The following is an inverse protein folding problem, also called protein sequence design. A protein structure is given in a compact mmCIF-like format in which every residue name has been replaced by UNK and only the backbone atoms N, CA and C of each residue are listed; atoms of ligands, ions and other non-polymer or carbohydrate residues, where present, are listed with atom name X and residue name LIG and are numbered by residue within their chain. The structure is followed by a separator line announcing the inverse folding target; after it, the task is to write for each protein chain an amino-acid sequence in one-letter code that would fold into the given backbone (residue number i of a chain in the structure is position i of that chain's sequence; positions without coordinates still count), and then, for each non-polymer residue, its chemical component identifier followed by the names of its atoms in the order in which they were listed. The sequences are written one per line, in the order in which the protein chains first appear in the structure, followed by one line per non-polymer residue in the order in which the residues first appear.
data_IF_779596640121
#
_entry.id   IF_779596640121
#
_cell.length_a   1.000
_cell.length_b   1.000
_cell.length_c   1.000
_cell.angle_alpha   90.00
_cell.angle_beta   90.00
_cell.angle_gamma   90.00
#
_symmetry.space_group_name_H-M   'P 1'
#
loop_
_entity.id
_entity.type
_entity.pdbx_description
1 polymer ?
#
# COMPACT_ATOMS: atom_id res chain seq x y z
N UNK A 1 -1.05 27.97 -21.95
CA UNK A 1 0.36 27.41 -22.63
C UNK A 1 0.90 25.97 -21.50
N UNK A 2 0.35 24.95 -21.21
CA UNK A 2 0.84 24.03 -20.25
C UNK A 2 1.99 23.06 -20.72
N UNK A 3 2.84 22.98 -20.29
CA UNK A 3 4.06 22.51 -20.52
C UNK A 3 3.89 21.26 -20.23
N UNK A 4 3.89 20.15 -21.37
CA UNK A 4 3.41 19.00 -21.61
C UNK A 4 4.63 18.10 -20.63
N UNK A 5 4.35 17.52 -19.71
CA UNK A 5 4.70 15.91 -19.25
C UNK A 5 5.37 15.40 -19.03
N UNK A 6 7.07 15.37 -20.18
CA UNK A 6 7.24 14.73 -20.49
C UNK A 6 8.55 13.98 -19.66
N UNK A 7 8.34 14.77 -18.10
CA UNK A 7 9.23 14.19 -17.26
C UNK A 7 8.67 13.28 -15.76
N UNK A 8 7.27 13.29 -16.48
CA UNK A 8 6.47 11.93 -15.98
C UNK A 8 6.41 10.63 -16.30
N UNK A 9 6.75 11.00 -17.49
CA UNK A 9 6.47 9.63 -18.83
C UNK A 9 7.73 8.62 -18.57
N UNK A 10 8.87 9.76 -18.10
CA UNK A 10 10.06 8.50 -18.03
C UNK A 10 10.29 8.09 -16.41
N UNK A 11 9.35 8.41 -15.26
CA UNK A 11 9.31 7.81 -14.21
C UNK A 11 9.03 6.69 -14.18
N UNK A 12 7.86 6.31 -15.35
CA UNK A 12 6.77 5.63 -15.50
C UNK A 12 7.35 3.92 -15.62
N UNK A 13 8.10 3.62 -16.98
CA UNK A 13 8.76 2.55 -16.88
C UNK A 13 10.17 2.42 -15.80
N UNK A 14 10.44 3.17 -15.30
CA UNK A 14 11.26 2.99 -14.06
C UNK A 14 11.06 2.75 -13.01
N UNK A 15 9.97 3.21 -12.55
CA UNK A 15 9.29 3.17 -11.36
C UNK A 15 8.80 1.31 -11.83
N UNK A 16 7.81 1.23 -12.74
CA UNK A 16 7.75 -0.14 -13.05
C UNK A 16 8.34 -1.01 -12.69
N UNK A 17 9.50 -0.89 -12.86
CA UNK A 17 11.21 -1.68 -13.15
C UNK A 17 11.55 -1.69 -11.76
N UNK A 18 11.40 -0.75 -10.91
CA UNK A 18 12.15 -0.89 -9.29
C UNK A 18 10.66 -1.67 -8.71
N UNK A 19 9.53 -1.56 -9.04
CA UNK A 19 8.81 -2.00 -8.33
C UNK A 19 8.40 -3.53 -8.83
N UNK A 20 9.15 -4.28 -10.04
CA UNK A 20 8.69 -5.27 -10.39
C UNK A 20 7.17 -5.56 -11.25
N UNK A 21 6.34 -4.19 -11.77
CA UNK A 21 5.24 -4.79 -12.38
C UNK A 21 5.52 -3.93 -13.73
N UNK A 22 4.66 -4.73 -14.58
CA UNK A 22 4.38 -3.71 -15.45
C UNK A 22 4.04 -2.41 -16.32
N UNK A 23 4.41 -2.31 -16.76
CA UNK A 23 3.72 -0.22 -17.05
C UNK A 23 2.23 0.06 -17.00
N UNK A 24 1.65 -1.14 -17.97
CA UNK A 24 0.41 -1.27 -18.14
C UNK A 24 -0.72 -1.50 -16.20
N UNK A 25 0.27 -1.65 -15.57
CA UNK A 25 -0.31 -2.20 -13.92
C UNK A 25 -0.32 -0.70 -13.23
N UNK A 26 0.56 0.39 -13.66
CA UNK A 26 0.64 1.53 -12.74
C UNK A 26 -0.42 3.03 -13.31
N UNK A 27 -0.23 2.24 -14.88
CA UNK A 27 -1.57 3.27 -15.23
C UNK A 27 -2.92 2.95 -15.33
N UNK A 28 -3.33 1.52 -14.65
CA UNK A 28 -4.58 0.85 -13.95
C UNK A 28 -4.68 1.33 -12.79
N UNK A 29 -3.44 1.87 -11.88
CA UNK A 29 -3.77 1.90 -11.05
C UNK A 29 -3.36 3.39 -10.66
N UNK A 30 -3.29 4.54 -11.65
CA UNK A 30 -4.01 5.91 -11.55
C UNK A 30 -5.15 5.61 -11.81
N UNK A 31 -5.40 4.73 -12.58
CA UNK A 31 -7.02 4.82 -13.41
C UNK A 31 -8.11 4.39 -12.45
N UNK A 32 -7.33 4.21 -11.18
CA UNK A 32 -8.49 4.27 -9.63
C UNK A 32 -8.89 2.77 -10.12
N UNK A 33 -8.43 1.62 -11.01
CA UNK A 33 -9.03 0.37 -11.02
C UNK A 33 -9.19 -0.01 -9.70
N UNK A 34 -10.40 -0.85 -9.03
CA UNK A 34 -10.73 -1.54 -7.84
C UNK A 34 -10.02 -2.84 -7.72
N UNK A 35 -9.70 -3.78 -8.61
CA UNK A 35 -9.68 -5.03 -8.60
C UNK A 35 -7.87 -5.08 -9.01
N UNK A 36 -7.07 -3.96 -8.84
CA UNK A 36 -5.73 -3.88 -8.90
C UNK A 36 -5.08 -4.63 -7.52
N UNK A 37 -4.40 -5.83 -7.81
CA UNK A 37 -3.94 -6.83 -6.84
C UNK A 37 -3.17 -6.02 -5.73
N UNK A 38 -3.32 -6.25 -4.81
CA UNK A 38 -3.03 -5.06 -3.42
C UNK A 38 -1.38 -5.31 -3.11
N UNK A 39 -0.99 -7.20 -3.46
CA UNK A 39 0.58 -7.28 -3.72
C UNK A 39 1.47 -6.09 -4.32
N UNK A 40 0.71 -6.12 -5.93
CA UNK A 40 1.59 -4.88 -6.80
C UNK A 40 1.84 -3.72 -6.30
N UNK A 41 0.49 -2.92 -5.49
CA UNK A 41 0.16 -1.90 -5.12
C UNK A 41 1.36 -1.53 -3.86
N UNK A 42 1.76 -2.51 -3.18
CA UNK A 42 2.52 -2.45 -1.91
C UNK A 42 3.90 -2.61 -2.69
N UNK A 43 4.28 -2.66 -3.21
CA UNK A 43 5.49 -3.14 -4.07
C UNK A 43 6.11 -1.42 -4.80
N UNK A 44 4.91 -1.25 -5.15
CA UNK A 44 5.00 0.20 -5.80
C UNK A 44 5.16 1.31 -4.67
N UNK A 45 4.72 1.05 -3.89
CA UNK A 45 4.62 1.94 -2.46
C UNK A 45 6.17 2.02 -2.08
N UNK A 46 6.98 0.63 -1.46
CA UNK A 46 7.54 0.09 -1.14
C UNK A 46 9.11 0.69 -2.16
N UNK A 47 8.77 0.40 -3.66
CA UNK A 47 9.75 1.03 -4.66
C UNK A 47 9.92 2.86 -4.66
N UNK A 48 8.75 3.66 -4.39
CA UNK A 48 8.53 4.78 -4.15
C UNK A 48 9.52 5.45 -2.36
N UNK A 49 9.45 4.52 -1.73
CA UNK A 49 10.26 4.73 -0.07
C UNK A 49 9.13 5.42 0.83
N UNK A 50 7.81 5.09 0.25
CA UNK A 50 6.19 5.26 1.21
C UNK A 50 6.04 4.46 2.10
N UNK A 51 5.02 4.69 3.18
CA UNK A 51 4.78 3.93 4.30
C UNK A 51 3.01 3.64 3.83
N UNK A 52 2.64 2.29 4.56
CA UNK A 52 1.01 2.52 4.45
C UNK A 52 0.52 2.51 6.22
N UNK A 53 -0.11 3.04 6.40
CA UNK A 53 -0.90 3.11 7.62
C UNK A 53 -2.25 3.11 7.50
N UNK A 54 -2.29 1.81 8.13
CA UNK A 54 -3.94 1.10 8.61
C UNK A 54 -4.49 1.35 9.49
N UNK A 55 -5.80 2.48 9.44
CA UNK A 55 -6.22 3.22 10.74
C UNK A 55 -7.77 1.54 10.90
N UNK A 56 -8.12 1.35 11.97
CA UNK A 56 -9.13 0.46 12.11
C UNK A 56 -9.23 -0.61 11.88
N UNK A 57 -7.73 -1.12 12.20
CA UNK A 57 -7.65 -2.98 12.04
C UNK A 57 -7.57 -3.13 13.53
N UNK A 58 -8.53 -3.82 14.30
CA UNK A 58 -8.09 -3.90 15.80
C UNK A 58 -6.53 -4.31 15.95
N UNK A 59 -5.70 -3.23 16.73
CA UNK A 59 -4.87 -3.34 17.29
C UNK A 59 -4.74 -4.99 18.34
N UNK A 60 -3.89 -5.80 17.72
CA UNK A 60 -3.50 -6.71 18.82
C UNK A 60 -2.57 -6.39 19.44
N UNK A 61 -2.63 -5.22 20.22
CA UNK A 61 -1.90 -4.68 21.71
C UNK A 61 -2.55 -5.68 22.75
N UNK A 62 -1.75 -6.46 22.83
CA UNK A 62 -1.68 -7.77 23.94
C UNK A 62 -2.79 -7.40 24.59
N UNK A 63 -4.12 -7.60 24.48
CA UNK A 63 -4.93 -7.65 25.68
C UNK A 63 -5.46 -9.18 26.00
N UNK A 64 -4.31 -10.19 26.57
CA UNK A 64 -5.10 -11.18 27.43
C UNK A 64 -4.35 -11.69 28.61
N UNK A 65 -5.28 -10.49 29.24
CA UNK A 65 -4.87 -10.73 30.94
C UNK A 65 -6.33 -11.03 31.11
N UNK A 66 -6.77 -11.87 30.79
CA UNK A 66 -7.67 -12.47 31.54
C UNK A 66 -8.40 -12.36 32.51
N UNK A 67 -9.12 -11.95 33.48
CA UNK A 67 -9.50 -12.83 34.67
C UNK A 67 -9.88 -13.99 34.75
N UNK A 68 -9.65 -14.50 36.27
CA UNK A 68 -10.15 -15.51 36.65
C UNK A 68 -10.10 -16.54 37.79
N UNK A 69 -10.20 -15.76 38.90
CA UNK A 69 -10.91 -16.70 40.11
C UNK A 69 -10.46 -15.74 41.29
N UNK A 70 -11.50 -15.31 42.08
CA UNK A 70 -12.89 -16.02 42.47
C UNK A 70 -12.88 -15.67 44.02
N UNK A 71 -14.02 -14.62 44.40
CA UNK A 71 -14.37 -14.47 45.42
C UNK A 71 -15.16 -15.73 46.49
N UNK A 72 -14.62 -16.32 47.27
CA UNK A 72 -15.29 -17.42 47.77
C UNK A 72 -14.60 -17.64 49.24
N UNK A 73 -15.65 -17.38 50.12
CA UNK A 73 -15.78 -17.83 51.88
C UNK A 73 -15.00 -16.91 52.85
#
# INVERSE_FOLDING_TARGET
MVKTNAAWQVAFPQLALAAGVGVRFIVALEAGKPTVRLENVLRVIDALGGEIQLSGLPSVAAGDQGEGSGHGA
#
